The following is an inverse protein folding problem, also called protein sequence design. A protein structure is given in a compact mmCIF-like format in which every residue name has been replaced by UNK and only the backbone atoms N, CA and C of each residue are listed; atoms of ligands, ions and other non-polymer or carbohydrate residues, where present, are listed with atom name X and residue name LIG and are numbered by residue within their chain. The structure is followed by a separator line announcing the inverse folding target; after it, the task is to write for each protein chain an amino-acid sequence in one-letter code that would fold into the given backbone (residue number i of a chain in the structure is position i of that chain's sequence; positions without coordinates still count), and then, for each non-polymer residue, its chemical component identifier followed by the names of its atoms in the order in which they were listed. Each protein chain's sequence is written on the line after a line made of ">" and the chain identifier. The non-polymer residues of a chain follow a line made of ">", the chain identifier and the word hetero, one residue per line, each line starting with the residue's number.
data_IF_510204091203
#
_entry.id   IF_510204091203
#
_cell.length_a   1.000
_cell.length_b   1.000
_cell.length_c   1.000
_cell.angle_alpha   90.00
_cell.angle_beta   90.00
_cell.angle_gamma   90.00
#
_symmetry.space_group_name_H-M   'P 1'
#
loop_
_entity.id
_entity.type
_entity.pdbx_description
1 polymer ?
#
# COMPACT_ATOMS: atom_id res chain seq x y z
N UNK A 1 7.99 -5.72 -82.31
CA UNK A 1 9.24 -6.47 -81.76
C UNK A 1 8.95 -6.44 -80.13
N UNK A 2 9.16 -7.50 -79.73
CA UNK A 2 8.35 -7.19 -78.06
C UNK A 2 9.38 -7.45 -77.13
N UNK A 3 9.70 -6.63 -76.07
CA UNK A 3 10.69 -7.36 -75.04
C UNK A 3 10.25 -6.81 -73.83
N UNK A 4 9.64 -8.26 -73.01
CA UNK A 4 9.09 -8.32 -72.07
C UNK A 4 10.20 -8.55 -71.24
N UNK A 5 10.18 -7.55 -69.86
CA UNK A 5 11.36 -7.45 -69.13
C UNK A 5 10.91 -8.45 -67.99
N UNK A 6 11.30 -9.36 -67.25
CA UNK A 6 10.75 -9.94 -66.20
C UNK A 6 11.16 -9.35 -64.81
N UNK A 7 10.72 -9.41 -63.93
CA UNK A 7 10.68 -8.73 -62.70
C UNK A 7 10.74 -9.91 -61.69
N UNK A 8 11.85 -9.70 -61.29
CA UNK A 8 12.35 -10.72 -60.10
C UNK A 8 12.14 -9.94 -58.60
N UNK A 9 10.92 -10.52 -58.04
CA UNK A 9 10.64 -9.71 -57.23
C UNK A 9 11.41 -10.74 -55.46
N UNK A 10 12.39 -10.24 -54.61
CA UNK A 10 12.80 -10.94 -53.82
C UNK A 10 11.97 -10.50 -52.43
N UNK A 11 11.79 -11.39 -52.48
CA UNK A 11 10.97 -11.33 -50.88
C UNK A 11 12.09 -11.88 -49.74
N UNK A 12 12.45 -10.58 -49.01
CA UNK A 12 12.70 -10.50 -47.61
C UNK A 12 11.51 -11.04 -46.71
N UNK A 13 12.48 -11.98 -45.92
CA UNK A 13 11.77 -12.75 -44.67
C UNK A 13 11.89 -11.93 -43.51
N UNK A 14 11.06 -11.04 -43.06
CA UNK A 14 11.46 -10.54 -41.66
C UNK A 14 11.25 -11.56 -40.91
N UNK A 15 12.18 -12.29 -39.86
CA UNK A 15 12.17 -13.08 -38.61
C UNK A 15 11.85 -11.79 -38.05
N UNK A 16 11.33 -12.03 -37.03
CA UNK A 16 10.38 -11.55 -35.94
C UNK A 16 10.93 -12.03 -34.88
N UNK A 17 12.03 -12.12 -34.11
CA UNK A 17 12.63 -12.27 -32.95
C UNK A 17 11.52 -11.51 -31.83
N UNK A 18 10.56 -12.11 -31.76
CA UNK A 18 9.74 -12.23 -30.49
C UNK A 18 10.50 -12.38 -29.00
N UNK A 19 10.69 -11.44 -28.08
CA UNK A 19 11.09 -11.46 -27.27
C UNK A 19 10.14 -12.00 -26.76
N UNK A 20 10.28 -13.08 -25.75
CA UNK A 20 9.24 -13.32 -24.83
C UNK A 20 9.39 -12.59 -23.59
N UNK A 21 8.65 -11.78 -23.37
CA UNK A 21 8.48 -10.84 -22.14
C UNK A 21 8.01 -12.19 -20.95
N UNK A 22 8.72 -11.90 -20.26
CA UNK A 22 8.59 -12.91 -19.25
C UNK A 22 7.35 -12.24 -18.06
N UNK A 23 6.03 -12.60 -18.23
CA UNK A 23 4.63 -12.41 -17.95
C UNK A 23 5.21 -12.65 -16.05
N UNK A 24 5.05 -11.64 -15.57
CA UNK A 24 5.08 -11.06 -14.08
C UNK A 24 3.94 -11.85 -13.72
N UNK A 25 3.97 -12.94 -12.63
CA UNK A 25 2.77 -13.66 -12.36
C UNK A 25 1.50 -12.55 -11.62
N UNK A 26 0.64 -12.40 -11.69
CA UNK A 26 -0.41 -11.43 -11.75
C UNK A 26 -0.82 -11.81 -10.10
N UNK A 27 -0.58 -12.91 -9.70
CA UNK A 27 -0.68 -13.05 -8.42
C UNK A 27 0.01 -12.29 -7.11
N UNK A 28 1.52 -11.84 -7.58
CA UNK A 28 2.27 -11.23 -7.04
C UNK A 28 2.34 -9.70 -6.44
N UNK A 29 0.88 -9.47 -7.04
CA UNK A 29 0.77 -7.62 -7.19
C UNK A 29 -0.73 -7.46 -6.24
N UNK A 30 -1.07 -8.38 -6.08
CA UNK A 30 -2.43 -8.22 -5.93
C UNK A 30 -2.66 -8.11 -4.04
N UNK A 31 -2.89 -6.62 -3.85
CA UNK A 31 -3.09 -6.65 -2.68
C UNK A 31 -4.62 -5.79 -2.00
N UNK A 32 -4.68 -6.42 -1.02
CA UNK A 32 -6.11 -6.71 0.16
C UNK A 32 -6.00 -5.70 0.92
N UNK A 33 -7.12 -4.89 1.03
CA UNK A 33 -6.96 -3.22 1.94
C UNK A 33 -7.80 -3.76 3.36
N UNK A 34 -7.26 -3.81 4.20
CA UNK A 34 -7.75 -3.89 5.54
C UNK A 34 -9.36 -2.62 5.76
N UNK A 35 -10.28 -2.75 6.12
CA UNK A 35 -11.21 -1.75 6.58
C UNK A 35 -10.41 -0.92 7.59
N UNK A 36 -10.84 0.71 7.46
CA UNK A 36 -10.15 1.53 8.47
C UNK A 36 -10.83 1.51 9.86
N UNK A 37 -10.05 0.99 10.88
CA UNK A 37 -10.15 0.87 12.40
C UNK A 37 -9.84 1.59 13.13
N UNK A 38 -10.51 2.23 14.43
CA UNK A 38 -10.09 2.92 15.76
C UNK A 38 -9.51 2.19 16.03
N UNK A 39 -8.39 2.03 16.91
CA UNK A 39 -8.11 2.06 18.25
C UNK A 39 -7.46 2.41 19.13
N UNK A 40 -7.80 2.17 20.30
CA UNK A 40 -7.83 3.42 21.32
C UNK A 40 -6.53 3.02 22.31
N UNK A 41 -5.36 3.16 23.29
CA UNK A 41 -4.36 2.72 23.83
C UNK A 41 -4.57 2.97 24.98
N UNK A 42 -5.47 4.17 25.18
CA UNK A 42 -5.80 4.90 26.51
C UNK A 42 -7.13 5.83 25.99
N UNK A 43 -8.26 5.51 26.96
CA UNK A 43 -9.54 6.83 26.58
C UNK A 43 -9.19 7.98 25.74
N UNK A 44 -7.78 8.33 26.02
CA UNK A 44 -6.92 9.61 25.53
C UNK A 44 -6.40 9.56 24.32
N UNK A 45 -5.91 8.26 23.91
CA UNK A 45 -4.91 8.40 23.07
C UNK A 45 -5.47 7.36 22.04
N UNK A 46 -5.88 7.42 20.77
CA UNK A 46 -6.43 6.76 19.23
C UNK A 46 -5.70 7.00 18.71
N UNK A 47 -6.04 6.34 17.53
CA UNK A 47 -5.21 6.18 16.09
C UNK A 47 -6.36 5.61 15.20
N UNK A 48 -6.59 6.12 14.07
CA UNK A 48 -7.83 5.23 13.32
C UNK A 48 -6.37 4.89 11.59
N UNK A 49 -6.49 3.47 11.88
CA UNK A 49 -5.21 3.08 10.72
C UNK A 49 -6.14 1.90 10.02
N UNK A 50 -5.01 1.53 8.80
CA UNK A 50 -5.59 0.73 7.37
C UNK A 50 -4.30 -0.24 7.22
N UNK A 51 -4.66 -1.42 6.98
CA UNK A 51 -3.29 -2.42 6.71
C UNK A 51 -3.56 -2.13 5.00
N UNK A 52 -2.77 -2.73 4.45
CA UNK A 52 -2.56 -3.32 2.79
C UNK A 52 -1.26 -4.51 2.94
N UNK A 53 -2.11 -6.15 2.73
CA UNK A 53 -1.51 -6.93 2.75
C UNK A 53 -1.43 -7.71 1.37
N UNK A 54 -0.32 -8.13 0.76
CA UNK A 54 0.11 -8.85 -0.61
C UNK A 54 -0.18 -10.63 0.08
N UNK A 55 -0.77 -10.56 -0.97
CA UNK A 55 -1.08 -12.47 -1.09
C UNK A 55 0.28 -12.92 -0.47
N UNK A 56 1.37 -12.72 -1.39
CA UNK A 56 2.40 -13.53 -1.61
C UNK A 56 3.80 -12.72 -1.78
N UNK A 57 3.16 -11.56 -0.89
CA UNK A 57 4.83 -10.53 -0.70
C UNK A 57 4.85 -9.87 0.04
N UNK A 58 6.23 -9.66 0.72
CA UNK A 58 6.25 -8.77 2.04
C UNK A 58 5.63 -7.22 1.45
N UNK A 59 5.40 -7.21 0.40
CA UNK A 59 4.98 -5.75 -0.31
C UNK A 59 4.00 -5.60 0.53
N UNK A 60 3.50 -4.56 1.31
CA UNK A 60 2.65 -4.15 1.84
C UNK A 60 2.89 -3.09 2.79
N UNK A 61 1.99 -2.36 3.32
CA UNK A 61 2.50 -1.11 4.29
C UNK A 61 0.96 -1.33 5.21
N UNK A 62 0.85 0.39 5.70
CA UNK A 62 0.07 0.66 6.80
C UNK A 62 -0.07 1.74 6.65
N UNK A 63 -1.10 2.79 7.36
CA UNK A 63 -1.40 4.22 7.03
C UNK A 63 -2.03 4.27 8.65
N UNK A 64 -2.02 5.45 9.54
CA UNK A 64 -2.64 5.37 10.30
C UNK A 64 -2.18 7.51 10.66
N UNK A 65 -4.27 7.74 11.29
CA UNK A 65 -4.16 9.26 11.41
C UNK A 65 -4.54 9.05 13.48
N UNK A 66 -3.29 9.55 13.58
CA UNK A 66 -3.39 9.95 15.84
C UNK A 66 -3.96 11.64 15.37
N UNK A 67 -5.09 11.64 16.29
CA UNK A 67 -5.48 12.40 16.39
C UNK A 67 -4.53 13.35 17.60
N UNK A 68 -4.30 14.44 17.72
CA UNK A 68 -3.17 15.37 18.88
C UNK A 68 -4.00 16.35 19.20
N UNK A 69 -4.78 16.96 18.80
CA UNK A 69 -6.29 17.73 18.96
C UNK A 69 -6.78 17.91 17.71
N UNK A 70 -8.34 18.79 18.05
CA UNK A 70 -9.51 18.86 17.61
C UNK A 70 -9.01 19.27 15.75
N UNK A 71 -8.12 19.87 15.85
CA UNK A 71 -7.23 20.94 14.41
C UNK A 71 -6.16 20.01 14.28
N UNK A 72 -5.13 19.17 14.78
CA UNK A 72 -3.77 18.44 14.51
C UNK A 72 -3.81 16.85 14.72
N UNK A 73 -3.54 16.25 14.00
CA UNK A 73 -3.12 14.98 13.76
C UNK A 73 -2.18 14.43 13.11
N UNK A 74 -1.06 13.65 13.79
CA UNK A 74 -0.08 13.03 13.08
C UNK A 74 -0.31 11.47 12.08
N UNK A 75 -0.09 12.04 10.78
CA UNK A 75 -0.33 10.69 9.53
C UNK A 75 0.77 10.06 9.71
N UNK A 76 0.61 8.73 9.49
CA UNK A 76 1.95 7.99 9.90
C UNK A 76 2.07 6.72 8.44
N UNK A 77 3.18 6.90 7.61
CA UNK A 77 2.49 5.77 6.99
C UNK A 77 4.12 4.81 6.96
N UNK A 78 3.70 3.60 6.67
CA UNK A 78 4.89 2.72 6.82
C UNK A 78 4.40 2.01 5.17
N UNK A 79 5.62 1.39 4.47
CA UNK A 79 6.25 0.46 3.36
C UNK A 79 6.71 -0.66 3.37
N UNK A 80 6.14 -1.96 3.41
CA UNK A 80 6.90 -3.31 3.85
C UNK A 80 7.46 -3.03 2.17
N UNK A 81 8.92 -3.79 2.74
CA UNK A 81 9.79 -3.95 1.15
C UNK A 81 11.18 -4.79 2.05
N UNK A 82 11.92 -5.54 1.41
CA UNK A 82 12.82 -6.07 1.04
C UNK A 82 14.28 -5.01 0.94
N UNK A 83 13.64 -4.31 0.03
CA UNK A 83 14.89 -3.33 -0.33
C UNK A 83 14.58 -1.67 0.42
N UNK A 84 15.75 -1.34 0.52
CA UNK A 84 15.97 0.00 1.11
C UNK A 84 15.07 0.80 0.35
N UNK A 85 14.49 2.13 0.38
CA UNK A 85 14.00 3.00 -0.25
C UNK A 85 15.02 3.98 -0.77
N UNK A 86 15.21 4.32 -1.72
CA UNK A 86 15.78 5.87 -2.60
C UNK A 86 15.08 7.28 -1.86
N UNK A 87 15.08 7.57 -1.57
CA UNK A 87 14.39 9.16 -0.92
C UNK A 87 13.66 9.15 0.12
N UNK A 88 12.57 9.22 0.11
CA UNK A 88 11.38 9.75 0.65
C UNK A 88 10.03 8.95 0.57
N UNK A 89 9.05 8.55 1.46
CA UNK A 89 8.26 7.91 0.87
C UNK A 89 6.79 9.76 1.02
N UNK A 90 6.18 9.49 -0.03
CA UNK A 90 4.97 10.56 -0.59
C UNK A 90 3.69 9.93 0.18
N UNK A 91 2.56 11.02 0.19
CA UNK A 91 1.31 10.54 0.44
C UNK A 91 0.60 11.19 -0.44
N UNK A 92 -0.38 11.05 -1.68
CA UNK A 92 -1.10 11.61 -2.16
C UNK A 92 -2.88 11.18 -1.71
N UNK A 93 -3.67 12.67 -1.80
CA UNK A 93 -4.94 12.66 -1.23
C UNK A 93 -5.41 12.81 -2.85
N UNK A 94 -6.24 11.42 -3.42
CA UNK A 94 -6.65 11.58 -4.49
C UNK A 94 -5.72 12.02 -5.98
N UNK A 95 -5.78 12.86 -6.61
CA UNK A 95 -5.12 13.31 -7.68
C UNK A 95 -4.68 14.72 -6.77
N UNK A 96 -4.08 14.89 -6.12
CA UNK A 96 -3.73 15.83 -5.28
C UNK A 96 -1.79 15.95 -5.23
N UNK A 97 -1.17 17.10 -5.36
CA UNK A 97 0.28 17.24 -5.46
C UNK A 97 0.29 16.58 -3.95
N UNK A 98 1.38 14.94 -4.45
CA UNK A 98 2.09 14.43 -3.35
C UNK A 98 2.70 14.86 -2.02
N UNK A 99 2.47 14.92 -0.75
CA UNK A 99 3.11 15.20 0.06
C UNK A 99 3.93 14.25 0.44
N UNK A 100 5.46 15.39 1.09
CA UNK A 100 5.99 14.25 1.13
C UNK A 100 6.75 14.35 2.78
N UNK A 101 6.68 13.06 2.87
CA UNK A 101 7.08 12.75 4.39
C UNK A 101 8.86 12.59 4.86
N UNK A 102 9.56 13.81 5.35
CA UNK A 102 10.86 13.74 5.25
C UNK A 102 11.20 12.34 6.06
N UNK A 103 12.67 12.06 6.02
CA UNK A 103 13.72 11.34 6.62
C UNK A 103 12.38 9.95 7.27
N UNK A 104 12.37 9.41 6.32
CA UNK A 104 11.52 7.96 6.73
C UNK A 104 12.71 7.27 7.81
N UNK A 105 12.16 6.38 8.51
CA UNK A 105 13.32 5.45 8.95
C UNK A 105 12.85 4.04 8.37
N UNK A 106 13.78 3.09 8.22
CA UNK A 106 14.12 2.48 7.54
C UNK A 106 14.49 1.17 8.66
N UNK A 107 13.56 0.37 8.89
CA UNK A 107 13.48 -1.05 9.53
C UNK A 107 14.23 -2.36 8.58
N UNK A 108 14.28 -3.74 9.26
CA UNK A 108 14.60 -4.78 8.86
C UNK A 108 13.28 -5.42 7.36
N UNK A 109 12.13 -4.74 7.94
CA UNK A 109 10.90 -5.55 7.27
C UNK A 109 9.80 -4.24 6.38
N UNK A 110 10.98 -3.16 6.24
CA UNK A 110 10.49 -1.51 5.66
C UNK A 110 10.80 -0.45 6.44
N UNK A 111 9.77 0.75 5.47
CA UNK A 111 10.48 1.96 6.04
C UNK A 111 8.85 2.55 6.33
N UNK A 112 9.52 3.76 6.85
CA UNK A 112 8.15 4.31 7.92
C UNK A 112 8.58 5.82 7.98
N UNK A 113 7.58 6.84 7.78
CA UNK A 113 7.38 7.97 8.66
C UNK A 113 6.61 8.91 8.87
N UNK A 114 5.79 10.15 9.26
CA UNK A 114 5.12 10.43 9.76
C UNK A 114 5.40 12.23 9.50
N UNK A 115 3.89 12.72 8.92
CA UNK A 115 4.25 14.17 8.91
C UNK A 115 2.72 14.78 10.21
N UNK A 116 2.92 15.70 10.61
CA UNK A 116 1.72 16.63 10.74
C UNK A 116 0.73 16.80 9.67
N UNK A 117 -0.52 16.91 10.12
CA UNK A 117 -1.79 16.94 9.74
C UNK A 117 -2.45 17.85 10.13
N UNK A 118 -3.15 19.10 9.78
CA UNK A 118 -3.81 20.31 10.02
C UNK A 118 -5.07 20.31 9.86
N UNK A 119 -5.92 21.00 10.27
CA UNK A 119 -7.48 20.96 10.16
C UNK A 119 -8.23 20.23 8.86
N UNK A 120 -7.18 20.90 7.59
CA UNK A 120 -7.29 21.61 6.51
C UNK A 120 -7.21 19.90 5.73
N UNK A 121 -6.29 19.40 6.24
CA UNK A 121 -5.77 18.18 5.68
C UNK A 121 -6.48 16.60 6.32
N UNK A 122 -7.19 17.45 7.51
CA UNK A 122 -7.81 16.22 7.73
C UNK A 122 -9.28 16.51 7.34
N UNK A 123 -10.22 17.45 7.17
CA UNK A 123 -10.99 17.58 6.48
C UNK A 123 -11.02 17.04 5.10
N UNK A 124 -9.78 17.30 4.53
CA UNK A 124 -9.64 16.62 2.93
C UNK A 124 -9.38 14.95 2.89
N UNK A 125 -8.92 14.28 3.84
CA UNK A 125 -9.08 13.04 4.12
C UNK A 125 -10.26 12.75 4.55
N UNK A 126 -11.46 13.12 4.88
CA UNK A 126 -12.78 12.51 5.17
C UNK A 126 -13.91 12.89 4.25
N UNK A 127 -13.10 13.64 3.13
CA UNK A 127 -14.18 13.77 2.21
C UNK A 127 -13.33 13.42 0.55
N UNK A 128 -12.03 12.78 0.93
CA UNK A 128 -11.41 12.06 -0.31
C UNK A 128 -12.26 10.73 -0.83
N UNK A 129 -11.40 10.11 -2.25
CA UNK A 129 -11.88 8.82 -1.62
C UNK A 129 -10.77 7.95 -1.70
N UNK A 130 -9.27 8.81 -2.12
CA UNK A 130 -8.21 7.82 -1.90
C UNK A 130 -6.89 8.23 -1.10
N UNK A 131 -6.21 7.85 0.03
CA UNK A 131 -5.31 8.02 0.00
C UNK A 131 -4.14 6.62 -0.35
N UNK A 132 -2.98 7.34 -1.55
CA UNK A 132 -2.31 6.81 -2.19
C UNK A 132 -0.51 6.90 -0.76
N UNK A 133 0.41 6.03 -0.27
CA UNK A 133 1.27 5.81 0.21
C UNK A 133 1.90 5.70 -1.08
N UNK A 134 3.15 6.24 -1.66
CA UNK A 134 4.34 6.06 -2.70
C UNK A 134 5.87 6.28 -2.37
N UNK A 135 6.53 4.98 -2.64
CA UNK A 135 7.39 5.20 -2.15
C UNK A 135 8.64 4.65 -3.27
N UNK A 136 10.07 4.92 -3.77
CA UNK A 136 10.75 4.29 -4.81
C UNK A 136 11.82 3.62 -4.13
N UNK A 137 11.72 2.46 -4.44
CA UNK A 137 13.05 1.03 -3.84
C UNK A 137 14.87 2.04 -4.72
N UNK A 138 15.32 1.39 -3.74
CA UNK A 138 17.31 1.64 -4.64
C UNK A 138 17.66 0.68 -5.63
N UNK A 139 16.43 -0.46 -5.90
CA UNK A 139 16.54 -0.82 -7.74
C UNK A 139 15.77 -0.23 -8.06
N UNK A 140 15.34 1.21 -7.97
CA UNK A 140 14.17 1.64 -9.15
C UNK A 140 12.62 1.55 -9.46
N UNK A 141 12.32 0.43 -8.51
CA UNK A 141 11.25 0.27 -8.39
C UNK A 141 9.94 1.20 -7.62
N UNK A 142 8.96 1.76 -8.15
CA UNK A 142 7.96 2.57 -7.90
C UNK A 142 6.95 1.53 -6.73
N UNK A 143 7.07 1.55 -5.38
CA UNK A 143 5.87 1.25 -5.05
C UNK A 143 5.20 2.01 -4.58
N UNK A 144 3.48 1.31 -4.99
CA UNK A 144 2.54 2.48 -4.74
C UNK A 144 0.95 1.57 -3.46
N UNK A 145 0.82 2.25 -2.42
CA UNK A 145 -0.16 1.66 -1.78
C UNK A 145 -1.38 2.43 -1.59
N UNK A 146 -2.96 2.14 -2.40
CA UNK A 146 -3.71 3.09 -2.57
C UNK A 146 -4.53 2.63 -1.23
N UNK A 147 -5.18 3.71 -0.18
CA UNK A 147 -6.03 3.13 0.75
C UNK A 147 -7.22 3.80 0.25
N UNK A 148 -8.36 2.87 0.19
CA UNK A 148 -9.68 3.38 0.12
C UNK A 148 -10.42 4.36 0.91
N UNK A 149 -10.95 5.29 1.30
CA UNK A 149 -11.03 6.15 2.31
C UNK A 149 -12.67 6.48 2.35
N UNK A 150 -12.67 4.76 2.28
CA UNK A 150 -14.59 4.19 2.28
C UNK A 150 -14.44 4.50 4.03
N UNK A 151 -15.60 4.93 4.40
CA UNK A 151 -15.59 4.85 6.08
C UNK A 151 -14.84 4.99 6.80
N UNK A 152 -13.63 6.39 6.04
CA UNK A 152 -12.53 6.78 7.16
C UNK A 152 -13.10 8.12 8.03
N UNK A 153 -14.05 8.89 7.37
CA UNK A 153 -14.70 10.07 7.98
C UNK A 153 -15.39 9.47 9.39
N UNK A 154 -16.35 8.07 9.37
CA UNK A 154 -17.36 7.93 10.33
C UNK A 154 -16.28 7.30 11.08
N UNK A 155 -15.22 6.69 11.28
CA UNK A 155 -14.09 5.79 11.82
C UNK A 155 -13.60 6.63 12.89
N UNK A 156 -12.92 7.56 11.92
CA UNK A 156 -12.59 9.11 12.76
C UNK A 156 -13.15 9.63 13.63
N UNK A 157 -14.59 9.92 13.65
CA UNK A 157 -15.06 10.96 14.32
C UNK A 157 -16.21 9.89 15.34
N UNK A 158 -16.02 8.78 14.72
CA UNK A 158 -16.51 7.52 15.39
C UNK A 158 -16.02 7.14 16.72
N UNK A 159 -16.81 6.27 17.77
CA UNK A 159 -16.33 5.71 19.03
C UNK A 159 -14.50 4.49 18.78
N UNK A 160 -13.96 4.76 19.77
CA UNK A 160 -12.79 4.25 19.00
C UNK A 160 -12.82 2.65 19.97
N UNK A 161 -12.30 1.59 20.00
CA UNK A 161 -12.36 0.24 20.75
C UNK A 161 -11.00 0.36 21.59
N UNK A 162 -10.88 0.14 22.79
CA UNK A 162 -10.27 -0.32 23.47
C UNK A 162 -9.49 -1.36 23.26
N UNK A 163 -8.24 -1.90 23.33
CA UNK A 163 -7.31 -3.32 23.19
C UNK A 163 -8.32 -4.38 24.19
N UNK A 164 -8.65 -5.37 23.69
CA UNK A 164 -9.14 -6.04 24.99
C UNK A 164 -8.11 -6.67 25.81
N UNK A 165 -8.37 -6.50 26.89
CA UNK A 165 -7.25 -6.74 27.92
C UNK A 165 -7.20 -8.31 28.00
N UNK A 166 -5.72 -8.93 27.93
CA UNK A 166 -5.29 -10.31 27.40
C UNK A 166 -5.73 -11.06 28.71
N UNK A 167 -6.30 -11.03 29.43
CA UNK A 167 -6.88 -12.19 30.22
C UNK A 167 -8.20 -13.04 30.20
N UNK A 168 -8.31 -13.02 28.93
CA UNK A 168 -9.28 -14.57 28.37
C UNK A 168 -9.00 -14.90 27.06
N UNK A 169 -8.23 -14.32 26.16
CA UNK A 169 -8.07 -14.48 25.27
C UNK A 169 -7.01 -15.36 24.24
N UNK A 170 -6.26 -16.50 25.03
CA UNK A 170 -5.16 -16.86 24.53
C UNK A 170 -4.90 -18.08 23.56
N UNK A 171 -6.52 -19.12 24.19
CA UNK A 171 -6.83 -19.65 23.76
C UNK A 171 -7.56 -19.81 22.30
N UNK A 172 -8.64 -18.88 21.91
CA UNK A 172 -9.57 -18.62 21.54
C UNK A 172 -8.98 -17.25 20.13
N UNK A 173 -7.68 -16.97 20.49
CA UNK A 173 -7.15 -16.07 19.57
C UNK A 173 -5.76 -16.85 18.97
N UNK A 174 -5.19 -18.02 19.43
CA UNK A 174 -4.43 -18.59 19.04
C UNK A 174 -5.29 -19.57 18.17
N UNK A 175 -6.59 -20.53 18.08
CA UNK A 175 -7.72 -20.80 17.10
C UNK A 175 -7.88 -20.18 15.60
N UNK A 176 -8.21 -18.93 16.33
CA UNK A 176 -8.41 -18.17 15.34
C UNK A 176 -7.41 -17.59 14.28
N UNK A 177 -5.86 -17.44 14.87
CA UNK A 177 -4.96 -17.46 14.22
C UNK A 177 -4.73 -18.64 13.32
N UNK A 178 -4.35 -19.42 14.37
CA UNK A 178 -4.21 -20.82 13.37
C UNK A 178 -4.63 -21.49 12.48
N UNK A 179 -6.39 -21.21 12.44
CA UNK A 179 -7.09 -20.79 11.28
C UNK A 179 -7.19 -20.21 9.83
N UNK A 180 -7.05 -18.88 10.41
CA UNK A 180 -6.47 -18.11 9.66
C UNK A 180 -5.03 -18.18 9.13
N UNK A 181 -4.14 -18.77 9.22
CA UNK A 181 -3.25 -19.24 8.68
C UNK A 181 -3.26 -20.67 7.71
N UNK A 182 -3.87 -21.11 7.94
CA UNK A 182 -4.35 -22.22 6.81
C UNK A 182 -5.16 -21.91 6.34
N UNK A 183 -6.14 -20.76 5.79
CA UNK A 183 -6.31 -20.16 4.58
C UNK A 183 -5.52 -19.44 4.09
N UNK A 184 -4.45 -18.65 4.61
CA UNK A 184 -3.20 -18.39 3.59
C UNK A 184 -3.19 -19.07 2.29
N UNK A 185 -2.96 -18.42 1.26
CA UNK A 185 -2.78 -18.65 -0.34
C UNK A 185 -0.77 -19.94 0.07
N UNK A 186 -0.88 -20.99 -0.31
CA UNK A 186 0.35 -21.32 -0.28
C UNK A 186 1.08 -20.56 -1.26
N UNK A 187 1.97 -19.84 -0.56
CA UNK A 187 2.95 -19.04 -1.57
C UNK A 187 4.12 -19.86 -2.16
N UNK A 188 4.25 -20.25 -3.31
CA UNK A 188 5.23 -21.45 -3.91
C UNK A 188 6.60 -20.24 -3.93
N UNK A 189 8.16 -20.42 -3.30
CA UNK A 189 9.04 -19.94 -3.27
C UNK A 189 9.84 -20.10 -5.01
#
# INVERSE_FOLDING_TARGET
>A
MRHAALLIGSFAALLALGTAGEAADPRATQLSYEPWTKTCLTQASCFVGAAARGQCSPSGGSISVSPQTSKRAIVSANVGTRTMLEGTISLRIDQDEPIQIARPHCYTLGCGGALEADGEMIERLKHAQTIAVEAKSLTGQTISLNFPLTHFAETFDGPGSLPKTSGQSSKESQREHTEAVKQLPQCED
#
